data_IF_231677429085
#
_entry.id   IF_231677429085
#
_cell.length_a   1.000
_cell.length_b   1.000
_cell.length_c   1.000
_cell.angle_alpha   90.00
_cell.angle_beta   90.00
_cell.angle_gamma   90.00
#
_symmetry.space_group_name_H-M   'P 1'
#
loop_
_entity.id
_entity.type
_entity.pdbx_description
1 polymer ?
#
# COMPACT_ATOMS: atom_id res chain seq x y z
N UNK A 1 -11.99 -6.43 -1.46
CA UNK A 1 -12.15 -4.76 -0.85
C UNK A 1 -10.41 -4.38 -0.78
N UNK A 2 -9.84 -3.80 -1.69
CA UNK A 2 -8.53 -3.03 -0.91
C UNK A 2 -8.41 -2.49 0.52
N UNK A 3 -7.56 -2.86 0.95
CA UNK A 3 -7.36 -2.18 2.28
C UNK A 3 -5.67 -1.87 2.49
N UNK A 4 -4.77 -2.24 1.59
CA UNK A 4 -3.75 -1.58 1.25
C UNK A 4 -2.85 -1.24 0.04
N UNK A 5 -2.62 -0.23 -0.23
CA UNK A 5 -1.74 -0.39 -1.11
C UNK A 5 -0.43 -0.45 -1.38
N UNK A 6 0.66 -0.85 -2.05
CA UNK A 6 2.31 -0.63 -1.76
C UNK A 6 2.55 -0.62 -3.03
N UNK A 7 3.92 -0.32 -3.37
CA UNK A 7 4.62 -0.43 -4.36
C UNK A 7 6.05 -1.37 -4.23
N UNK A 8 5.94 -1.97 -5.17
CA UNK A 8 7.16 -3.36 -4.89
C UNK A 8 8.00 -3.09 -6.09
N UNK A 9 9.36 -3.05 -5.64
CA UNK A 9 10.66 -2.41 -6.24
C UNK A 9 11.20 -3.88 -6.04
N UNK A 10 11.40 -4.88 -5.39
CA UNK A 10 12.09 -5.87 -5.60
C UNK A 10 11.72 -7.01 -6.47
N UNK A 11 10.87 -7.60 -7.62
CA UNK A 11 10.23 -8.32 -7.73
C UNK A 11 11.23 -8.62 -9.37
N UNK A 12 11.83 -9.74 -10.00
CA UNK A 12 12.08 -9.34 -11.29
C UNK A 12 10.65 -10.73 -11.83
N UNK A 13 10.16 -10.24 -12.89
CA UNK A 13 9.50 -10.95 -14.05
C UNK A 13 10.37 -11.23 -15.16
N UNK A 14 10.72 -12.64 -15.25
CA UNK A 14 11.62 -13.06 -16.43
C UNK A 14 12.88 -12.59 -16.35
N UNK A 15 13.67 -12.49 -14.78
CA UNK A 15 14.72 -11.83 -14.54
C UNK A 15 14.58 -10.28 -15.37
N UNK A 16 13.57 -9.49 -15.45
CA UNK A 16 13.82 -8.44 -15.56
C UNK A 16 12.93 -7.99 -14.24
N UNK A 17 13.75 -6.71 -13.59
CA UNK A 17 13.21 -5.78 -12.46
C UNK A 17 11.88 -5.10 -12.99
N UNK A 18 10.62 -5.41 -12.70
CA UNK A 18 9.90 -4.61 -13.17
C UNK A 18 9.15 -4.19 -11.97
N UNK A 19 8.10 -2.70 -12.43
CA UNK A 19 7.03 -2.12 -11.14
C UNK A 19 6.16 -3.43 -11.45
N UNK A 20 5.69 -3.65 -9.97
CA UNK A 20 4.65 -4.03 -9.62
C UNK A 20 3.93 -3.42 -8.68
N UNK A 21 2.70 -3.11 -9.03
CA UNK A 21 1.63 -2.19 -7.96
C UNK A 21 1.19 -3.50 -7.27
N UNK A 22 1.40 -3.27 -5.80
CA UNK A 22 0.85 -4.60 -4.85
C UNK A 22 -0.41 -4.23 -3.81
N UNK A 23 -1.76 -5.10 -3.68
CA UNK A 23 -2.89 -4.69 -3.30
C UNK A 23 -3.13 -5.69 -2.28
N UNK A 24 -3.26 -5.33 -1.24
CA UNK A 24 -3.77 -6.17 0.14
C UNK A 24 -5.38 -5.97 0.29
N UNK A 25 -5.74 -6.83 0.56
CA UNK A 25 -7.16 -7.12 0.95
C UNK A 25 -8.22 -8.26 1.00
N UNK A 26 -9.13 -7.91 1.31
CA UNK A 26 -10.75 -9.21 1.64
C UNK A 26 -10.97 -9.82 0.00
N UNK A 27 -11.40 -10.90 0.16
CA UNK A 27 -12.21 -11.76 -0.91
C UNK A 27 -13.51 -11.23 -0.17
N UNK A 28 -14.53 -11.48 -1.08
CA UNK A 28 -16.02 -11.30 -0.59
C UNK A 28 -16.46 -12.44 0.43
N UNK A 29 -15.66 -13.27 0.48
CA UNK A 29 -16.32 -14.15 1.72
C UNK A 29 -15.00 -13.85 3.35
N UNK A 30 -14.09 -13.16 3.20
CA UNK A 30 -13.68 -12.65 4.11
C UNK A 30 -12.11 -13.27 3.85
N UNK A 31 -11.90 -13.93 3.13
CA UNK A 31 -10.27 -14.74 3.01
C UNK A 31 -9.68 -13.12 2.68
N UNK A 32 -8.04 -13.58 3.16
CA UNK A 32 -7.17 -12.13 2.73
C UNK A 32 -6.85 -12.65 1.15
N UNK A 33 -6.34 -11.36 0.69
CA UNK A 33 -5.88 -11.85 -0.46
C UNK A 33 -4.85 -10.22 -0.31
N UNK A 34 -3.47 -11.03 -1.42
CA UNK A 34 -2.58 -10.21 -1.94
C UNK A 34 -2.97 -10.06 -3.61
N UNK A 35 -2.93 -9.00 -4.20
CA UNK A 35 -3.04 -9.18 -5.69
C UNK A 35 -1.59 -8.42 -6.16
N UNK A 36 -0.65 -8.86 -6.98
CA UNK A 36 0.21 -8.16 -7.69
C UNK A 36 -0.13 -7.68 -9.10
N UNK A 37 -0.20 -6.72 -9.59
CA UNK A 37 -0.65 -6.31 -10.58
C UNK A 37 0.84 -6.01 -11.32
N UNK A 38 0.70 -6.75 -12.52
CA UNK A 38 1.94 -6.57 -13.47
C UNK A 38 1.59 -5.91 -14.81
N UNK A 39 2.63 -5.61 -15.91
CA UNK A 39 2.78 -4.88 -16.82
C UNK A 39 2.55 -3.66 -17.16
N UNK A 40 3.17 -2.99 -15.94
CA UNK A 40 2.84 -1.74 -15.98
C UNK A 40 4.35 -0.82 -15.60
N UNK A 41 4.53 -0.41 -16.69
CA UNK A 41 6.10 0.22 -16.97
C UNK A 41 5.73 2.12 -16.62
N UNK A 42 6.61 1.78 -15.40
CA UNK A 42 7.10 3.20 -15.35
C UNK A 42 7.39 4.40 -16.06
N UNK A 43 6.75 5.60 -16.08
CA UNK A 43 7.17 7.00 -17.00
C UNK A 43 7.54 8.46 -16.56
N UNK A 44 7.36 8.81 -17.28
CA UNK A 44 7.83 10.76 -16.94
C UNK A 44 7.91 11.68 -18.65
N UNK A 45 7.20 12.75 -18.51
CA UNK A 45 7.38 13.04 -19.51
C UNK A 45 7.99 14.52 -19.56
N UNK A 46 9.10 15.23 -20.70
CA UNK A 46 9.94 15.85 -20.92
C UNK A 46 9.18 17.24 -21.94
N UNK A 47 9.35 18.04 -22.07
CA UNK A 47 8.85 19.28 -23.03
C UNK A 47 9.65 19.25 -23.74
N UNK A 48 9.36 19.51 -25.47
CA UNK A 48 10.54 19.58 -26.13
C UNK A 48 10.64 21.12 -26.24
N UNK A 49 11.72 21.73 -26.56
CA UNK A 49 12.34 22.93 -26.13
C UNK A 49 11.68 23.27 -27.67
N UNK A 50 10.86 24.25 -28.11
CA UNK A 50 10.36 25.20 -28.69
C UNK A 50 11.57 25.56 -30.19
N UNK A 51 12.58 25.86 -30.08
CA UNK A 51 13.55 26.47 -30.59
C UNK A 51 14.28 24.79 -31.14
N UNK A 52 14.17 24.13 -30.45
CA UNK A 52 14.77 22.60 -31.09
C UNK A 52 14.39 22.24 -31.57
N UNK A 53 14.85 21.47 -32.82
CA UNK A 53 13.74 20.52 -33.61
C UNK A 53 13.95 19.37 -32.62
N UNK A 54 12.80 18.64 -32.98
CA UNK A 54 12.76 17.16 -32.39
C UNK A 54 13.57 15.94 -32.27
N UNK A 55 14.10 16.09 -33.84
CA UNK A 55 15.02 14.73 -33.86
C UNK A 55 15.95 15.05 -33.31
N UNK A 56 16.76 16.83 -33.18
CA UNK A 56 18.25 17.02 -32.25
C UNK A 56 17.73 16.72 -30.64
N UNK A 57 16.79 17.50 -30.31
CA UNK A 57 16.43 17.27 -29.04
C UNK A 57 16.11 15.36 -28.80
N UNK A 58 15.95 15.04 -29.12
CA UNK A 58 15.49 13.20 -29.58
C UNK A 58 17.24 12.62 -28.75
N UNK A 59 17.68 12.97 -30.37
CA UNK A 59 19.72 12.60 -29.86
C UNK A 59 20.21 12.80 -28.54
N UNK A 60 19.71 14.01 -28.37
CA UNK A 60 20.59 14.77 -26.74
C UNK A 60 19.41 14.48 -25.48
N UNK A 61 18.28 13.56 -25.56
CA UNK A 61 17.80 12.91 -24.77
C UNK A 61 18.20 11.51 -24.32
N UNK A 62 18.05 10.82 -25.91
CA UNK A 62 18.99 9.73 -25.86
C UNK A 62 20.40 9.29 -25.05
N UNK A 63 20.96 10.34 -25.37
CA UNK A 63 22.44 10.44 -24.71
C UNK A 63 22.67 10.18 -23.53
N UNK A 64 21.74 11.32 -22.75
CA UNK A 64 21.67 11.50 -21.46
C UNK A 64 20.96 10.11 -20.61
N UNK A 65 20.10 9.64 -21.19
CA UNK A 65 19.50 8.51 -20.91
C UNK A 65 20.36 7.02 -20.88
N UNK A 66 21.17 7.14 -21.95
CA UNK A 66 21.97 5.49 -22.43
C UNK A 66 22.90 6.04 -21.36
N UNK A 67 23.80 7.08 -21.63
CA UNK A 67 25.13 6.96 -20.27
C UNK A 67 24.51 6.76 -18.55
N UNK A 68 23.36 7.56 -18.11
CA UNK A 68 22.84 7.07 -16.90
C UNK A 68 22.27 5.70 -16.48
N UNK A 69 21.58 4.84 -17.51
CA UNK A 69 21.28 3.70 -17.47
C UNK A 69 22.03 2.58 -17.96
N UNK A 70 23.18 3.13 -18.55
CA UNK A 70 24.59 2.06 -19.15
C UNK A 70 23.25 0.96 -20.15
N UNK A 71 22.97 1.90 -21.34
CA UNK A 71 22.23 1.42 -22.65
C UNK A 71 20.90 1.70 -23.00
N UNK A 72 20.27 1.66 -24.01
CA UNK A 72 19.63 2.36 -24.52
C UNK A 72 18.14 1.05 -24.24
N UNK A 73 18.21 -0.10 -24.04
CA UNK A 73 17.60 -1.16 -23.50
C UNK A 73 16.88 -1.26 -22.71
N UNK A 74 16.93 0.03 -21.67
CA UNK A 74 16.30 0.20 -20.39
C UNK A 74 15.15 1.32 -20.32
N UNK A 75 15.16 1.69 -21.63
CA UNK A 75 13.93 2.74 -21.75
C UNK A 75 13.48 2.58 -23.15
N UNK A 76 12.40 3.19 -23.56
CA UNK A 76 11.49 3.74 -24.22
C UNK A 76 11.48 5.02 -24.43
N UNK A 77 11.10 5.43 -25.94
CA UNK A 77 10.47 7.12 -25.98
C UNK A 77 9.15 6.77 -26.85
N UNK A 78 8.17 7.64 -26.37
CA UNK A 78 7.27 8.24 -27.38
C UNK A 78 6.75 9.54 -27.39
N UNK A 79 7.07 10.22 -28.64
CA UNK A 79 5.91 11.54 -29.19
C UNK A 79 4.47 11.49 -28.38
N UNK A 80 4.95 12.76 -27.94
CA UNK A 80 3.43 12.94 -27.10
C UNK A 80 3.19 14.77 -27.15
N UNK A 81 1.72 15.04 -27.59
CA UNK A 81 1.06 16.23 -27.63
C UNK A 81 0.22 16.34 -26.47
N UNK A 82 0.45 17.07 -25.25
CA UNK A 82 -0.34 17.70 -24.02
C UNK A 82 -0.17 19.10 -23.82
N UNK A 83 -1.43 19.46 -23.41
CA UNK A 83 -1.41 20.84 -22.28
C UNK A 83 -0.25 20.56 -21.35
N UNK A 84 0.69 22.03 -21.22
CA UNK A 84 1.26 22.10 -20.15
C UNK A 84 0.56 22.77 -18.92
N UNK A 85 1.05 22.01 -17.58
CA UNK A 85 0.09 22.82 -16.07
C UNK A 85 0.33 23.95 -15.70
N UNK A 86 1.22 24.63 -16.32
CA UNK A 86 1.78 26.13 -16.34
C UNK A 86 1.55 26.55 -17.18
N UNK A 87 0.74 27.71 -16.82
CA UNK A 87 -0.19 29.05 -17.78
C UNK A 87 -1.47 28.50 -17.80
N UNK A 88 -2.26 29.59 -19.16
CA UNK A 88 -3.08 28.87 -20.27
C UNK A 88 -3.02 28.66 -21.06
N UNK A 89 -2.70 27.73 -21.73
CA UNK A 89 -2.49 27.20 -23.21
C UNK A 89 -3.37 27.05 -24.39
N UNK A 90 -4.03 27.50 -25.24
CA UNK A 90 -5.31 27.29 -26.22
C UNK A 90 -4.69 25.73 -27.03
N UNK A 91 -3.13 26.09 -27.06
CA UNK A 91 -2.75 24.58 -27.75
C UNK A 91 -1.92 23.83 -27.09
N UNK A 92 -2.09 22.28 -27.98
CA UNK A 92 -1.15 21.26 -27.28
C UNK A 92 0.41 21.40 -27.59
N UNK A 93 1.75 21.73 -26.72
CA UNK A 93 2.97 21.14 -26.62
C UNK A 93 3.14 19.71 -26.57
N UNK A 94 4.39 19.87 -27.57
CA UNK A 94 4.96 18.20 -27.96
C UNK A 94 5.65 17.97 -26.76
N UNK A 95 5.84 17.24 -26.34
CA UNK A 95 6.48 16.30 -25.37
C UNK A 95 7.30 14.53 -25.64
N UNK A 96 8.61 14.61 -25.05
CA UNK A 96 8.68 13.26 -25.53
C UNK A 96 8.39 12.67 -23.94
N UNK A 97 7.56 11.23 -23.68
CA UNK A 97 7.74 10.01 -22.56
C UNK A 97 8.42 9.26 -22.60
N UNK A 98 9.12 9.18 -21.76
CA UNK A 98 10.37 8.19 -21.47
C UNK A 98 10.19 7.29 -20.48
N UNK A 99 9.59 5.83 -21.38
CA UNK A 99 9.12 4.54 -20.42
C UNK A 99 10.56 4.06 -19.80
N UNK A 100 10.41 3.56 -18.69
CA UNK A 100 11.62 2.71 -17.65
C UNK A 100 10.79 1.31 -17.87
N UNK A 101 11.74 0.15 -17.30
CA UNK A 101 11.32 -1.24 -16.78
C UNK A 101 10.35 -1.28 -15.44
N UNK A 102 11.56 0.02 -14.40
CA UNK A 102 11.08 -0.68 -13.35
C UNK A 102 11.69 1.26 -12.73
N UNK A 103 11.09 1.17 -11.54
CA UNK A 103 11.06 2.69 -10.84
C UNK A 103 12.40 3.29 -10.51
N UNK A 104 13.36 2.28 -10.26
CA UNK A 104 14.84 2.52 -9.88
C UNK A 104 14.89 3.52 -11.32
N UNK A 105 15.22 2.75 -11.99
CA UNK A 105 15.49 3.41 -13.64
C UNK A 105 14.72 4.18 -14.06
N UNK A 106 13.63 4.56 -13.83
CA UNK A 106 12.53 5.64 -13.58
C UNK A 106 13.34 7.08 -13.15
N UNK A 107 13.79 6.80 -11.73
CA UNK A 107 14.24 7.68 -10.39
C UNK A 107 15.29 8.29 -11.44
N UNK A 108 16.55 7.36 -11.43
CA UNK A 108 17.90 7.91 -11.93
C UNK A 108 17.41 8.60 -13.54
N UNK A 109 17.21 8.05 -13.90
CA UNK A 109 16.51 8.88 -15.62
C UNK A 109 15.97 10.24 -14.83
N UNK A 110 15.15 10.66 -14.54
CA UNK A 110 14.41 11.41 -14.14
C UNK A 110 15.84 12.70 -13.69
N UNK A 111 16.32 12.11 -12.80
CA UNK A 111 16.95 12.72 -12.14
C UNK A 111 18.09 13.67 -12.91
N UNK A 112 18.76 12.37 -13.73
CA UNK A 112 20.01 12.95 -14.90
C UNK A 112 19.16 13.81 -15.70
N UNK A 113 18.19 14.16 -16.19
CA UNK A 113 17.16 14.99 -16.78
C UNK A 113 17.48 16.56 -16.75
N UNK A 114 16.62 16.35 -15.22
CA UNK A 114 16.51 17.90 -14.40
C UNK A 114 17.91 17.95 -13.72
N UNK A 115 19.00 17.32 -13.63
CA UNK A 115 20.48 17.90 -13.63
C UNK A 115 20.90 19.20 -14.91
N UNK A 116 20.35 18.42 -15.91
CA UNK A 116 20.97 19.40 -17.34
C UNK A 116 20.17 19.89 -17.48
N UNK A 117 18.79 20.65 -16.60
CA UNK A 117 17.90 22.01 -16.81
C UNK A 117 17.15 21.38 -17.83
N UNK A 118 16.24 20.39 -18.35
CA UNK A 118 15.94 19.84 -18.74
C UNK A 118 14.31 20.14 -18.15
N UNK A 119 13.37 20.80 -18.77
CA UNK A 119 11.76 21.00 -18.39
C UNK A 119 11.03 19.50 -18.31
N UNK A 120 10.80 18.58 -17.37
CA UNK A 120 9.79 17.82 -17.29
C UNK A 120 8.34 17.92 -16.59
N UNK A 121 7.80 16.89 -16.91
CA UNK A 121 6.34 16.53 -16.41
C UNK A 121 5.55 15.52 -16.55
N UNK A 122 4.38 15.20 -15.50
CA UNK A 122 4.37 13.96 -15.17
C UNK A 122 5.04 12.96 -14.78
N UNK A 123 5.98 13.91 -13.83
CA UNK A 123 7.10 13.71 -12.72
C UNK A 123 6.79 13.36 -11.56
N UNK A 124 7.38 12.58 -10.94
CA UNK A 124 7.09 12.05 -9.07
C UNK A 124 9.14 11.68 -8.73
N UNK A 125 9.43 12.55 -7.75
CA UNK A 125 10.36 12.22 -7.36
C UNK A 125 10.17 11.27 -6.34
N UNK A 126 9.52 11.07 -6.03
CA UNK A 126 9.48 10.22 -4.25
C UNK A 126 9.53 8.86 -5.18
N UNK A 127 10.14 7.74 -4.87
CA UNK A 127 9.35 6.69 -5.71
C UNK A 127 8.44 5.68 -4.98
N UNK A 128 8.29 6.14 -3.53
CA UNK A 128 7.32 5.37 -2.45
C UNK A 128 5.71 5.77 -3.10
N UNK A 129 5.47 6.56 -3.67
CA UNK A 129 4.05 6.75 -3.93
C UNK A 129 3.80 6.83 -5.42
N UNK A 130 4.31 5.98 -5.94
CA UNK A 130 4.40 6.05 -7.81
C UNK A 130 2.76 5.52 -7.90
N UNK A 131 2.35 4.57 -6.91
CA UNK A 131 1.27 3.53 -7.38
C UNK A 131 0.11 5.02 -7.27
N UNK A 132 -0.08 6.42 -7.29
CA UNK A 132 -1.27 7.38 -7.14
C UNK A 132 -1.03 7.39 -8.81
N UNK A 133 0.00 7.79 -9.33
CA UNK A 133 0.38 8.24 -10.66
C UNK A 133 -0.23 7.08 -11.24
N UNK A 134 0.31 6.01 -11.18
CA UNK A 134 -0.44 4.24 -12.05
C UNK A 134 -2.24 4.24 -11.88
N UNK A 135 -2.65 4.76 -10.80
CA UNK A 135 -3.55 3.95 -10.27
C UNK A 135 -4.73 5.35 -11.00
N UNK A 136 -3.99 6.95 -10.72
CA UNK A 136 -4.84 7.87 -11.66
C UNK A 136 -4.98 7.70 -13.08
N UNK A 137 -3.57 7.29 -13.73
CA UNK A 137 -3.36 7.27 -15.31
C UNK A 137 -4.15 6.15 -16.04
N UNK A 138 -3.87 4.80 -15.36
CA UNK A 138 -4.92 3.38 -15.53
C UNK A 138 -6.35 3.79 -14.89
N UNK A 139 -6.72 4.05 -14.31
CA UNK A 139 -7.99 4.30 -14.07
C UNK A 139 -8.32 3.02 -12.83
N UNK A 140 -7.28 2.68 -12.06
CA UNK A 140 -7.66 1.49 -11.04
C UNK A 140 -8.11 2.26 -9.72
N UNK A 141 -9.06 1.00 -9.91
CA UNK A 141 -9.89 0.87 -8.35
C UNK A 141 -8.89 1.17 -7.21
N UNK A 142 -8.64 1.98 -6.32
CA UNK A 142 -7.88 1.23 -4.82
C UNK A 142 -8.78 1.67 -3.90
N UNK A 143 -9.91 1.56 -3.80
CA UNK A 143 -10.73 1.52 -2.66
C UNK A 143 -12.05 1.48 -2.95
N UNK A 144 -12.71 0.17 -4.04
CA UNK A 144 -13.90 -0.41 -3.98
C UNK A 144 -13.31 -1.50 -4.48
N UNK A 145 -14.80 -2.69 -4.40
CA UNK A 145 -14.72 -3.76 -4.96
C UNK A 145 -13.85 -3.85 -6.56
N UNK A 146 -13.46 -4.89 -6.81
CA UNK A 146 -12.79 -5.07 -8.16
C UNK A 146 -13.23 -6.89 -8.45
N UNK A 147 -12.83 -7.20 -10.22
CA UNK A 147 -12.96 -8.20 -10.66
C UNK A 147 -11.26 -8.33 -11.05
N UNK A 148 -11.21 -9.57 -11.01
CA UNK A 148 -10.10 -9.99 -11.29
C UNK A 148 -10.83 -10.93 -12.81
N UNK A 149 -9.97 -11.04 -13.95
CA UNK A 149 -10.08 -11.88 -15.06
C UNK A 149 -8.52 -12.33 -15.00
N UNK A 150 -8.21 -13.22 -15.89
CA UNK A 150 -7.18 -13.89 -16.45
C UNK A 150 -6.31 -13.68 -15.70
N UNK A 151 -6.11 -14.61 -14.50
CA UNK A 151 -5.21 -14.57 -13.47
C UNK A 151 -3.94 -15.49 -13.55
N UNK A 152 -2.93 -15.50 -12.62
CA UNK A 152 -3.25 -16.17 -12.04
C UNK A 152 -2.96 -16.55 -10.43
N UNK A 153 -2.80 -17.91 -9.61
CA UNK A 153 -3.39 -18.20 -8.27
C UNK A 153 -2.76 -18.73 -7.47
N UNK A 154 -2.35 -18.57 -6.82
CA UNK A 154 -2.02 -19.23 -5.39
C UNK A 154 -1.87 -18.80 -3.95
N UNK A 155 -1.79 -20.15 -3.20
CA UNK A 155 -2.04 -20.15 -1.84
C UNK A 155 -1.21 -20.18 -0.99
N UNK A 156 -0.71 -18.95 -0.26
CA UNK A 156 0.33 -18.62 0.11
C UNK A 156 0.21 -18.82 2.17
N UNK A 157 1.58 -19.45 2.62
CA UNK A 157 1.55 -19.58 3.72
C UNK A 157 0.75 -18.68 4.77
N UNK A 158 -0.16 -18.66 5.89
CA UNK A 158 -1.02 -17.47 6.97
C UNK A 158 -2.12 -17.20 5.80
N UNK A 159 -3.02 -18.56 5.45
CA UNK A 159 -4.23 -18.75 4.80
C UNK A 159 -4.65 -17.21 3.85
N UNK A 160 -3.64 -16.86 2.96
CA UNK A 160 -3.65 -15.47 2.01
C UNK A 160 -3.59 -16.23 0.42
N UNK A 161 -4.65 -15.20 0.25
CA UNK A 161 -4.41 -15.81 -1.36
C UNK A 161 -3.39 -15.13 -2.37
N UNK A 162 -2.93 -15.18 -2.90
CA UNK A 162 -1.98 -14.58 -3.66
C UNK A 162 -2.22 -14.27 -5.32
N UNK A 163 -2.89 -13.64 -5.94
CA UNK A 163 -3.04 -13.52 -7.16
C UNK A 163 -2.12 -12.54 -7.94
N UNK A 164 -1.60 -12.82 -9.24
CA UNK A 164 -0.97 -12.07 -9.92
C UNK A 164 -1.91 -11.69 -11.83
N UNK A 165 -1.76 -10.54 -11.44
CA UNK A 165 -2.80 -10.06 -12.76
C UNK A 165 -2.09 -8.49 -13.72
N UNK A 166 -2.54 -8.73 -14.89
CA UNK A 166 -2.40 -7.88 -15.13
C UNK A 166 -3.21 -6.62 -15.32
N UNK A 167 -2.28 -5.19 -15.39
CA UNK A 167 -2.85 -4.26 -14.88
C UNK A 167 -3.91 -3.98 -15.95
N UNK A 168 -4.58 -4.85 -16.99
CA UNK A 168 -5.71 -4.63 -17.62
C UNK A 168 -7.08 -5.40 -17.06
N UNK A 169 -6.80 -6.56 -16.82
CA UNK A 169 -7.85 -7.24 -16.04
C UNK A 169 -7.95 -7.19 -14.67
N UNK A 170 -7.73 -6.00 -13.94
CA UNK A 170 -7.79 -5.54 -12.59
C UNK A 170 -8.94 -4.22 -13.11
N UNK A 171 -10.07 -4.71 -12.96
CA UNK A 171 -11.16 -4.02 -12.63
C UNK A 171 -12.08 -3.59 -12.22
N UNK A 172 -12.77 -2.37 -11.86
CA UNK A 172 -14.09 -2.02 -11.29
C UNK A 172 -15.38 -3.29 -11.44
N UNK A 173 -15.70 -3.32 -10.25
CA UNK A 173 -16.72 -3.85 -9.83
C UNK A 173 -17.68 -3.20 -11.12
N UNK A 174 -18.47 -3.62 -11.82
CA UNK A 174 -19.77 -3.43 -12.04
C UNK A 174 -21.36 -2.88 -11.23
N UNK A 175 -21.65 -2.08 -11.40
CA UNK A 175 -23.01 -1.21 -11.06
C UNK A 175 -24.97 -2.80 -10.93
N UNK A 176 -24.29 -3.16 -11.84
CA UNK A 176 -25.00 -4.40 -12.03
C UNK A 176 -24.73 -5.57 -10.98
N UNK A 177 -23.53 -6.07 -10.76
CA UNK A 177 -22.59 -6.95 -9.34
C UNK A 177 -23.59 -6.59 -8.45
N UNK A 178 -23.59 -4.95 -8.35
CA UNK A 178 -23.62 -4.51 -6.70
C UNK A 178 -25.34 -4.89 -6.16
N UNK A 179 -25.99 -4.60 -7.99
CA UNK A 179 -27.83 -5.17 -7.80
C UNK A 179 -27.80 -7.01 -7.64
N UNK A 180 -26.73 -7.47 -7.60
CA UNK A 180 -27.20 -8.73 -7.57
C UNK A 180 -27.01 -9.76 -6.25
N UNK A 181 -28.24 -10.20 -6.72
CA UNK A 181 -29.02 -10.91 -4.97
C UNK A 181 -27.95 -11.79 -4.53
N UNK A 182 -27.83 -12.23 -5.26
CA UNK A 182 -26.63 -13.24 -4.82
C UNK A 182 -25.61 -12.99 -3.83
N UNK A 183 -25.08 -11.48 -4.20
CA UNK A 183 -23.48 -11.56 -3.26
C UNK A 183 -23.40 -9.96 -2.94
N UNK A 184 -24.42 -9.19 -3.22
CA UNK A 184 -25.01 -7.53 -2.90
C UNK A 184 -24.41 -6.94 -1.50
N UNK A 185 -24.95 -8.40 -0.50
CA UNK A 185 -25.71 -8.03 0.99
C UNK A 185 -23.39 -8.04 1.20
N UNK A 186 -22.60 -8.87 0.33
CA UNK A 186 -21.22 -8.98 0.91
C UNK A 186 -20.35 -7.63 0.05
N UNK A 187 -20.98 -7.38 -0.97
CA UNK A 187 -20.11 -6.20 -1.59
C UNK A 187 -20.39 -4.99 -0.83
N UNK A 188 -21.64 -5.09 0.23
CA UNK A 188 -22.40 -3.31 1.01
C UNK A 188 -21.66 -3.49 2.49
N UNK A 189 -21.67 -5.01 2.97
CA UNK A 189 -20.96 -4.90 4.54
C UNK A 189 -19.85 -6.11 4.66
N UNK A 190 -18.98 -5.29 3.95
CA UNK A 190 -17.57 -5.83 3.90
C UNK A 190 -16.91 -6.99 4.96
N UNK A 191 -16.29 -7.84 4.84
CA UNK A 191 -15.81 -8.74 6.02
C UNK A 191 -14.18 -7.76 6.49
N UNK A 192 -14.26 -6.75 6.07
CA UNK A 192 -13.22 -5.86 6.94
C UNK A 192 -12.89 -6.93 8.35
N UNK A 193 -11.76 -7.33 9.03
CA UNK A 193 -11.75 -7.78 9.90
C UNK A 193 -10.85 -6.13 10.94
N UNK A 194 -11.80 -6.07 12.02
CA UNK A 194 -10.94 -4.41 12.95
C UNK A 194 -10.58 -5.07 14.20
N UNK A 195 -9.35 -4.62 14.53
CA UNK A 195 -9.16 -4.92 15.80
C UNK A 195 -9.01 -3.57 16.58
N UNK A 196 -9.65 -3.40 17.56
CA UNK A 196 -9.46 -2.46 18.62
C UNK A 196 -8.52 -2.75 19.95
N UNK A 197 -7.78 -2.09 20.21
CA UNK A 197 -6.77 -1.95 21.70
C UNK A 197 -6.23 -1.10 22.28
N UNK A 198 -6.09 -0.97 23.74
CA UNK A 198 -5.76 -0.50 24.45
C UNK A 198 -4.30 -1.25 25.28
N UNK A 199 -3.58 0.17 25.67
CA UNK A 199 -2.75 -0.92 27.44
C UNK A 199 -2.89 0.04 28.04
N UNK A 200 -2.64 -0.79 29.43
CA UNK A 200 -2.55 0.21 30.79
C UNK A 200 -0.83 -0.80 31.35
N UNK A 201 -0.64 0.52 31.74
CA UNK A 201 0.85 0.69 32.32
C UNK A 201 0.80 1.07 33.79
N UNK A 202 1.51 0.54 34.49
CA UNK A 202 1.90 0.97 35.84
C UNK A 202 3.48 1.67 36.33
N UNK A 203 3.41 2.31 37.05
CA UNK A 203 4.92 3.15 36.58
C UNK A 203 5.18 3.33 38.53
N UNK A 204 6.43 2.38 39.24
CA UNK A 204 6.60 2.90 40.74
C UNK A 204 7.22 4.29 40.76
N UNK A 205 7.33 4.64 39.94
CA UNK A 205 7.89 6.47 39.96
C UNK A 205 7.76 7.55 40.32
N UNK A 206 8.65 8.12 41.39
CA UNK A 206 8.03 9.29 42.24
C UNK A 206 6.58 10.07 41.17
N UNK A 207 5.18 10.20 42.58
CA UNK A 207 4.24 11.48 42.15
C UNK A 207 4.66 12.11 41.04
N UNK A 208 3.73 12.36 40.20
CA UNK A 208 3.79 13.49 39.03
C UNK A 208 4.62 12.74 37.74
N UNK A 209 5.33 11.43 38.28
CA UNK A 209 6.01 11.02 36.82
C UNK A 209 5.11 10.09 36.00
N UNK A 210 5.55 10.51 34.16
CA UNK A 210 4.86 9.35 33.56
C UNK A 210 5.35 8.53 33.43
N UNK A 211 4.71 7.00 32.89
CA UNK A 211 5.10 5.52 32.46
C UNK A 211 6.29 6.14 31.31
N UNK A 212 7.72 5.85 31.50
CA UNK A 212 8.53 5.31 30.18
C UNK A 212 9.18 4.36 29.72
N UNK A 213 9.21 3.99 28.59
CA UNK A 213 9.43 2.61 27.80
C UNK A 213 11.52 2.62 28.74
N UNK A 214 12.23 3.38 29.23
CA UNK A 214 13.80 3.31 29.41
C UNK A 214 13.60 3.09 30.91
N UNK A 215 12.42 3.07 31.43
CA UNK A 215 12.63 2.62 33.23
C UNK A 215 12.27 1.23 33.43
N UNK A 216 12.54 0.82 34.08
CA UNK A 216 12.63 -0.89 34.57
C UNK A 216 11.21 -0.56 35.82
N UNK A 217 11.23 0.36 36.50
CA UNK A 217 10.14 0.61 37.45
C UNK A 217 8.63 0.69 36.44
N UNK A 218 8.60 0.71 35.27
CA UNK A 218 7.83 1.55 34.64
C UNK A 218 7.31 0.00 33.69
N UNK A 219 5.96 -0.52 33.99
CA UNK A 219 5.61 -1.69 33.17
C UNK A 219 4.29 -1.93 32.14
N UNK A 220 4.05 -2.44 31.30
CA UNK A 220 2.54 -2.75 30.67
C UNK A 220 1.98 -4.22 31.26
N UNK A 221 1.11 -3.60 32.34
CA UNK A 221 0.39 -4.81 32.86
C UNK A 221 -0.71 -5.71 31.95
N UNK A 222 -1.25 -5.06 31.50
CA UNK A 222 -2.56 -5.41 30.83
C UNK A 222 -2.53 -4.56 29.30
N UNK A 223 -3.34 -5.35 28.78
CA UNK A 223 -3.85 -5.28 27.09
C UNK A 223 -4.92 -5.78 26.55
N UNK A 224 -6.21 -4.84 26.55
CA UNK A 224 -7.31 -5.43 26.14
C UNK A 224 -7.67 -4.91 24.40
N UNK A 225 -7.99 -5.83 23.92
CA UNK A 225 -8.53 -5.74 22.38
C UNK A 225 -10.04 -6.48 21.99
N UNK A 226 -9.99 -6.15 21.16
CA UNK A 226 -11.91 -6.57 20.90
C UNK A 226 -11.50 -6.53 19.08
N UNK A 227 -12.37 -7.54 18.78
CA UNK A 227 -11.82 -7.54 17.56
C UNK A 227 -13.80 -7.45 16.54
N UNK A 228 -13.32 -7.18 15.50
CA UNK A 228 -14.77 -6.62 15.18
C UNK A 228 -14.94 -7.18 13.38
N UNK A 229 -16.36 -7.42 12.52
CA UNK A 229 -16.56 -7.37 11.80
C UNK A 229 -16.78 -5.44 11.54
N UNK A 230 -16.29 -4.96 10.58
CA UNK A 230 -16.18 -3.63 10.41
C UNK A 230 -17.84 -2.86 10.67
N UNK A 231 -18.99 -3.72 10.15
CA UNK A 231 -19.90 -2.80 10.19
C UNK A 231 -20.63 -3.89 11.42
N UNK A 232 -20.49 -4.88 11.82
CA UNK A 232 -21.30 -5.48 12.72
C UNK A 232 -20.83 -4.34 14.72
N UNK A 233 -21.86 -4.50 14.99
CA UNK A 233 -21.53 -3.63 16.68
C UNK A 233 -21.67 -4.70 17.60
N UNK A 234 -21.58 -5.63 17.31
CA UNK A 234 -20.78 -6.81 18.43
C UNK A 234 -19.52 -7.21 18.30
N UNK A 235 -18.93 -7.55 18.91
CA UNK A 235 -17.41 -7.80 18.97
C UNK A 235 -17.28 -9.62 18.42
N UNK A 236 -16.16 -10.27 17.31
CA UNK A 236 -16.52 -11.58 17.39
C UNK A 236 -15.98 -11.96 18.76
N UNK A 237 -14.76 -11.25 19.15
CA UNK A 237 -14.09 -11.56 20.82
C UNK A 237 -13.50 -10.55 21.19
N UNK A 238 -13.58 -10.85 22.94
CA UNK A 238 -13.10 -9.67 23.56
C UNK A 238 -12.19 -10.36 24.21
N UNK A 239 -10.35 -10.00 24.29
CA UNK A 239 -9.76 -10.46 25.03
C UNK A 239 -8.99 -9.76 26.36
N UNK A 240 -8.53 -10.14 27.00
CA UNK A 240 -8.01 -9.27 28.49
C UNK A 240 -6.78 -9.84 28.27
N UNK A 241 -5.75 -9.21 28.26
CA UNK A 241 -4.16 -9.73 28.64
C UNK A 241 -3.66 -9.38 29.41
N UNK A 242 -3.69 -10.36 30.56
CA UNK A 242 -2.81 -9.74 31.87
C UNK A 242 -1.63 -10.23 32.38
N UNK A 243 -0.74 -9.13 33.37
CA UNK A 243 0.57 -10.07 33.62
C UNK A 243 0.08 -10.60 35.12
N UNK A 244 -0.77 -9.99 36.08
CA UNK A 244 -1.29 -10.29 37.61
C UNK A 244 -2.81 -11.34 37.21
N UNK A 245 -2.85 -12.10 38.75
CA UNK A 245 -3.66 -12.47 38.87
C UNK A 245 -5.12 -11.66 38.83
N UNK A 246 -6.24 -12.02 38.39
CA UNK A 246 -7.22 -10.84 37.92
C UNK A 246 -8.51 -11.94 37.62
N UNK A 247 -9.82 -10.82 38.17
CA UNK A 247 -10.96 -11.50 38.38
C UNK A 247 -11.67 -12.08 36.95
N UNK A 248 -12.19 -13.36 36.39
CA UNK A 248 -13.12 -13.55 35.78
C UNK A 248 -13.65 -12.57 34.99
N UNK A 249 -14.25 -11.57 33.49
CA UNK A 249 -15.45 -11.27 33.14
C UNK A 249 -16.19 -12.23 32.29
N UNK A 250 -17.24 -12.65 32.38
CA UNK A 250 -18.09 -13.32 31.51
C UNK A 250 -18.43 -13.26 30.00
N UNK A 251 -17.71 -11.89 29.89
CA UNK A 251 -17.79 -11.24 28.43
C UNK A 251 -16.73 -11.29 27.81
N UNK A 252 -15.69 -11.28 28.42
CA UNK A 252 -14.22 -11.48 27.77
C UNK A 252 -13.48 -12.65 28.22
N UNK A 253 -12.12 -13.00 26.66
CA UNK A 253 -11.59 -13.77 27.79
C UNK A 253 -10.21 -13.46 28.45
N UNK A 254 -10.10 -13.73 29.75
CA UNK A 254 -9.28 -13.06 30.11
C UNK A 254 -7.97 -13.95 30.29
N UNK A 255 -6.61 -13.67 29.84
CA UNK A 255 -5.33 -14.37 29.71
C UNK A 255 -4.15 -14.08 30.58
N UNK A 256 -4.67 -15.03 31.79
CA UNK A 256 -3.32 -14.69 32.45
C UNK A 256 -1.82 -15.18 31.95
N UNK A 257 -0.71 -14.13 31.99
CA UNK A 257 0.70 -14.35 31.28
C UNK A 257 1.49 -14.48 32.52
N UNK A 258 1.53 -13.91 33.38
CA UNK A 258 2.38 -13.97 35.11
C UNK A 258 3.34 -13.11 34.48
N UNK A 259 3.86 -12.21 33.08
CA UNK A 259 5.07 -11.41 33.23
C UNK A 259 4.43 -10.19 31.80
N UNK A 260 4.84 -9.17 31.83
CA UNK A 260 4.82 -8.06 31.16
C UNK A 260 5.37 -8.66 29.62
N UNK A 261 7.09 -9.70 29.23
CA UNK A 261 7.21 -10.54 28.51
C UNK A 261 6.17 -11.20 27.68
N UNK A 262 5.54 -12.14 28.72
CA UNK A 262 4.58 -12.91 28.21
C UNK A 262 3.20 -12.46 27.49
N UNK A 263 2.85 -11.75 28.09
CA UNK A 263 2.04 -10.47 27.84
C UNK A 263 2.21 -9.99 26.44
N UNK A 264 3.05 -9.45 25.94
CA UNK A 264 3.49 -9.00 25.13
C UNK A 264 3.65 -10.02 23.60
N UNK A 265 4.24 -11.22 24.48
CA UNK A 265 4.44 -12.29 22.98
C UNK A 265 2.81 -12.82 22.83
N UNK A 266 1.69 -12.68 23.78
CA UNK A 266 0.75 -13.41 23.95
C UNK A 266 -0.73 -12.13 22.83
N UNK A 267 0.04 -10.68 23.02
CA UNK A 267 -0.64 -10.20 21.81
C UNK A 267 -0.18 -10.05 20.67
N UNK A 268 0.66 -10.14 20.36
CA UNK A 268 1.87 -11.05 19.36
C UNK A 268 1.14 -11.71 18.30
N UNK A 269 1.14 -12.80 19.19
CA UNK A 269 0.55 -14.17 18.74
C UNK A 269 -0.83 -14.17 18.36
N UNK A 270 -1.47 -13.46 19.54
CA UNK A 270 -3.02 -13.07 18.79
C UNK A 270 -3.63 -12.28 17.92
N UNK A 271 -2.20 -11.34 17.49
CA UNK A 271 -2.50 -10.01 16.24
C UNK A 271 -2.03 -11.08 15.23
N UNK A 272 -1.28 -12.23 15.08
CA UNK A 272 -0.44 -12.54 14.20
C UNK A 272 -1.71 -13.90 13.48
N UNK A 273 -2.62 -14.28 14.93
CA UNK A 273 -3.26 -15.60 14.51
C UNK A 273 -4.62 -14.75 13.71
N UNK A 274 -5.26 -13.60 14.50
CA UNK A 274 -6.44 -12.87 13.88
C UNK A 274 -6.36 -12.29 12.64
N UNK A 275 -5.47 -12.10 12.44
CA UNK A 275 -4.39 -11.13 10.90
C UNK A 275 -5.42 -10.17 10.46
N UNK A 276 -5.68 -8.98 11.83
CA UNK A 276 -6.98 -7.77 11.25
C UNK A 276 -6.08 -7.09 9.81
N UNK A 277 -7.16 -6.62 9.53
CA UNK A 277 -7.28 -5.39 7.99
C UNK A 277 -6.99 -4.19 8.50
N UNK A 278 -7.39 -3.81 9.90
CA UNK A 278 -7.10 -2.41 10.50
C UNK A 278 -6.87 -3.05 11.67
N UNK A 279 -6.16 -1.91 12.53
CA UNK A 279 -5.98 -1.78 14.05
C UNK A 279 -5.93 -0.28 14.37
N UNK A 280 -7.00 -0.22 15.72
CA UNK A 280 -7.21 1.20 15.71
C UNK A 280 -7.22 1.68 17.47
N UNK A 281 -6.70 2.61 18.24
CA UNK A 281 -7.16 2.65 19.47
C UNK A 281 -7.04 4.44 19.65
N UNK A 282 -7.38 4.73 20.50
CA UNK A 282 -7.37 6.01 20.77
C UNK A 282 -5.71 6.71 21.43
N UNK A 283 -4.79 6.98 20.54
CA UNK A 283 -3.76 7.49 21.43
C UNK A 283 -2.65 6.70 20.71
N UNK A 284 -2.87 5.24 20.53
CA UNK A 284 -2.22 4.57 19.60
C UNK A 284 -0.94 4.39 19.28
N UNK A 285 -0.94 5.16 18.15
CA UNK A 285 -0.06 5.81 17.69
C UNK A 285 0.76 6.51 18.28
N UNK A 286 0.57 7.24 19.20
CA UNK A 286 1.58 8.15 19.97
C UNK A 286 2.18 7.55 21.43
N UNK A 287 1.16 6.48 22.20
CA UNK A 287 1.83 6.17 23.24
C UNK A 287 1.71 4.76 23.71
N UNK A 288 0.47 3.75 22.91
CA UNK A 288 0.49 2.45 23.20
C UNK A 288 1.68 1.54 21.94
N UNK A 289 1.76 1.88 20.69
CA UNK A 289 2.49 1.58 19.66
C UNK A 289 3.91 1.50 19.67
#
# INVERSE_FOLDING_TARGET
MPTKVSDDISEYVNGISSYILCITGTLINGQKAVIKIIGIKPFFDVKVPEEMLLSTFKTRLVNILSNTLKGTSKFGIKNISAFPLQGYHIEKKLYIRIITWNQFNRYNALKAVREVGICTASDDLTPIYYYRKVARKKRLPLSSWTILSNYFHEYIQGGTHLFQVSVNNYNPTSEDDYNNPLFSSALSWDRTLVLTWDIETYSSLELDKFPTVQSDESNVFMICMSVHWKDDPNPLKQICLVDVETAPDPSWITIICGSQTNLLKAFTLCRKLLSPDTQIGFNDSQYDW
#
